data_IF_197707639304
#
_entry.id   IF_197707639304
#
_cell.length_a   1.000
_cell.length_b   1.000
_cell.length_c   1.000
_cell.angle_alpha   90.00
_cell.angle_beta   90.00
_cell.angle_gamma   90.00
#
_symmetry.space_group_name_H-M   'P 1'
#
loop_
_entity.id
_entity.type
_entity.pdbx_description
1 polymer ?
#
# COMPACT_ATOMS: atom_id res chain seq x y z
N UNK A 1 -31.44 -46.81 -43.64
CA UNK A 1 -32.26 -46.63 -42.29
C UNK A 1 -31.00 -47.22 -41.23
N UNK A 2 -30.32 -48.78 -40.99
CA UNK A 2 -29.88 -48.85 -39.67
C UNK A 2 -28.80 -48.10 -39.12
N UNK A 3 -27.96 -48.05 -40.35
CA UNK A 3 -26.35 -46.92 -40.01
C UNK A 3 -26.73 -45.27 -39.80
N UNK A 4 -27.95 -45.13 -40.17
CA UNK A 4 -28.51 -43.36 -39.55
C UNK A 4 -28.74 -43.64 -38.46
N UNK A 5 -29.59 -44.62 -37.89
CA UNK A 5 -29.90 -44.63 -36.31
C UNK A 5 -28.79 -45.05 -35.73
N UNK A 6 -27.93 -45.69 -35.64
CA UNK A 6 -26.58 -46.12 -34.70
C UNK A 6 -25.86 -44.10 -35.03
N UNK A 7 -25.61 -43.84 -35.97
CA UNK A 7 -24.81 -42.17 -35.94
C UNK A 7 -25.74 -41.40 -34.76
N UNK A 8 -27.07 -41.36 -35.21
CA UNK A 8 -28.00 -40.20 -34.13
C UNK A 8 -27.57 -40.91 -32.72
N UNK A 9 -27.63 -42.08 -32.56
CA UNK A 9 -27.42 -42.56 -31.04
C UNK A 9 -25.74 -42.28 -30.51
N UNK A 10 -24.87 -42.50 -30.85
CA UNK A 10 -23.66 -42.18 -30.76
C UNK A 10 -23.44 -40.47 -30.57
N UNK A 11 -23.94 -39.40 -31.81
CA UNK A 11 -23.96 -38.20 -31.38
C UNK A 11 -24.74 -37.61 -30.39
N UNK A 12 -25.94 -38.46 -30.18
CA UNK A 12 -26.66 -37.92 -28.83
C UNK A 12 -26.32 -38.57 -27.23
N UNK A 13 -25.23 -39.23 -27.31
CA UNK A 13 -24.13 -39.85 -26.22
C UNK A 13 -23.43 -38.79 -26.08
N UNK A 14 -22.75 -38.33 -27.04
CA UNK A 14 -21.33 -37.67 -27.27
C UNK A 14 -21.98 -36.27 -26.60
N UNK A 15 -23.22 -35.67 -26.75
CA UNK A 15 -23.86 -34.37 -26.54
C UNK A 15 -24.38 -34.73 -25.46
N UNK A 16 -24.76 -35.96 -24.61
CA UNK A 16 -25.10 -35.94 -23.45
C UNK A 16 -23.59 -35.98 -22.19
N UNK A 17 -22.66 -36.77 -22.94
CA UNK A 17 -21.38 -37.05 -21.90
C UNK A 17 -20.96 -35.04 -21.51
N UNK A 18 -20.76 -34.96 -22.70
CA UNK A 18 -20.39 -33.22 -22.82
C UNK A 18 -21.84 -32.06 -21.72
N UNK A 19 -22.63 -32.35 -21.92
CA UNK A 19 -23.60 -31.94 -20.96
C UNK A 19 -23.36 -32.58 -19.64
N UNK A 20 -23.17 -33.49 -19.26
CA UNK A 20 -22.78 -33.72 -17.55
C UNK A 20 -21.12 -33.65 -17.50
N UNK A 21 -20.41 -33.29 -18.46
CA UNK A 21 -18.93 -32.86 -18.24
C UNK A 21 -18.66 -31.55 -17.61
N UNK A 22 -19.92 -30.54 -18.32
CA UNK A 22 -20.10 -29.42 -18.05
C UNK A 22 -20.82 -28.58 -16.99
N UNK A 23 -21.72 -30.06 -16.42
CA UNK A 23 -22.31 -29.94 -15.10
C UNK A 23 -21.58 -29.97 -14.36
N UNK A 24 -20.50 -30.73 -13.91
CA UNK A 24 -19.98 -31.56 -12.77
C UNK A 24 -19.10 -30.65 -13.03
N UNK A 25 -18.23 -29.75 -14.00
CA UNK A 25 -17.63 -28.47 -13.93
C UNK A 25 -18.02 -27.30 -12.84
N UNK A 26 -19.36 -27.28 -12.97
CA UNK A 26 -20.42 -25.76 -12.12
C UNK A 26 -20.69 -26.89 -10.95
N UNK A 27 -20.60 -27.60 -10.21
CA UNK A 27 -20.62 -28.38 -9.01
C UNK A 27 -19.40 -28.41 -8.40
N UNK A 28 -18.32 -27.88 -9.03
CA UNK A 28 -16.74 -27.57 -8.39
C UNK A 28 -16.57 -26.66 -8.15
N UNK A 29 -17.34 -25.60 -8.41
CA UNK A 29 -17.40 -23.82 -7.67
C UNK A 29 -17.78 -23.79 -6.51
N UNK A 30 -18.63 -25.08 -5.80
CA UNK A 30 -19.02 -24.65 -4.61
C UNK A 30 -17.86 -25.05 -3.08
N UNK A 31 -16.77 -24.36 -3.85
CA UNK A 31 -15.86 -24.04 -2.84
C UNK A 31 -16.16 -22.96 -2.38
N UNK A 32 -16.61 -22.56 -0.67
CA UNK A 32 -16.81 -21.52 -0.23
C UNK A 32 -15.89 -20.24 -0.87
N UNK A 33 -16.13 -19.49 -1.29
CA UNK A 33 -15.17 -17.87 -2.21
C UNK A 33 -14.26 -17.39 -0.47
N UNK A 34 -13.41 -18.24 -0.71
CA UNK A 34 -12.51 -17.38 0.06
C UNK A 34 -12.29 -15.95 0.27
N UNK A 35 -13.12 -15.33 0.98
CA UNK A 35 -13.22 -14.12 1.11
C UNK A 35 -12.12 -13.41 0.35
N UNK A 36 -12.06 -12.82 -0.69
CA UNK A 36 -10.19 -12.66 -1.30
C UNK A 36 -10.00 -11.77 -0.57
N UNK A 37 -8.46 -11.68 -0.04
CA UNK A 37 -8.06 -10.63 0.95
C UNK A 37 -7.43 -9.63 -0.02
N UNK A 38 -8.45 -8.72 -0.42
CA UNK A 38 -7.89 -7.92 -1.28
C UNK A 38 -6.68 -6.76 -1.14
N UNK A 39 -6.63 -6.62 0.38
CA UNK A 39 -5.73 -5.91 1.29
C UNK A 39 -3.97 -6.27 0.67
N UNK A 40 -4.41 -7.78 1.30
CA UNK A 40 -2.44 -8.80 0.65
C UNK A 40 -2.65 -8.67 -0.44
N UNK A 41 -3.45 -9.12 -1.63
CA UNK A 41 -3.71 -9.09 -3.10
C UNK A 41 -2.24 -7.71 -3.35
N UNK A 42 -3.12 -6.74 -2.69
CA UNK A 42 -2.78 -5.28 -3.02
C UNK A 42 -1.52 -4.75 -2.75
N UNK A 43 -0.61 -5.36 -2.00
CA UNK A 43 0.26 -5.17 -0.70
C UNK A 43 1.46 -6.13 -1.66
N UNK A 44 0.63 -7.30 -2.10
CA UNK A 44 2.05 -8.08 -3.01
C UNK A 44 1.82 -7.52 -4.77
N UNK A 45 1.04 -6.56 -4.71
CA UNK A 45 1.01 -5.90 -6.15
C UNK A 45 2.22 -5.17 -6.03
N UNK A 46 1.92 -4.39 -5.00
CA UNK A 46 2.61 -2.74 -4.60
C UNK A 46 4.54 -3.16 -4.58
N UNK A 47 5.14 -4.72 -3.91
CA UNK A 47 6.12 -5.66 -4.03
C UNK A 47 6.33 -5.52 -5.93
N UNK A 48 5.87 -6.13 -6.21
CA UNK A 48 5.82 -6.38 -7.73
C UNK A 48 5.96 -5.42 -8.53
N UNK A 49 5.91 -3.96 -7.95
CA UNK A 49 5.87 -2.68 -8.90
C UNK A 49 4.49 -2.59 -9.46
N UNK A 50 3.52 -3.42 -9.55
CA UNK A 50 2.08 -3.21 -10.16
C UNK A 50 1.44 -2.43 -9.52
N UNK A 51 1.43 -0.95 -9.62
CA UNK A 51 0.94 0.24 -8.66
C UNK A 51 -0.40 0.30 -9.41
N UNK A 52 -0.69 0.43 -10.90
CA UNK A 52 -2.18 -0.25 -11.23
C UNK A 52 -2.82 -1.18 -10.60
N UNK A 53 -2.37 -2.04 -10.67
CA UNK A 53 -2.92 -3.41 -10.12
C UNK A 53 -3.36 -3.20 -8.67
N UNK A 54 -2.87 -2.95 -7.56
CA UNK A 54 -2.33 -2.77 -6.44
C UNK A 54 -3.83 -1.27 -5.87
N UNK A 55 -3.53 -0.51 -6.57
CA UNK A 55 -4.60 0.62 -6.43
C UNK A 55 -6.22 0.17 -6.03
N UNK A 56 -6.38 -1.09 -7.79
CA UNK A 56 -7.28 -1.41 -7.94
C UNK A 56 -8.03 -2.84 -6.61
N UNK A 57 -6.86 -3.35 -6.33
CA UNK A 57 -7.16 -4.21 -5.17
C UNK A 57 -7.42 -3.18 -3.84
N UNK A 58 -6.54 -2.52 -3.50
CA UNK A 58 -6.92 -1.25 -2.55
C UNK A 58 -8.49 -0.48 -2.39
N UNK A 59 -8.78 0.01 -3.69
CA UNK A 59 -9.82 0.27 -3.95
C UNK A 59 -11.43 -1.01 -3.46
N UNK A 60 -10.77 -2.09 -3.90
CA UNK A 60 -11.98 -3.20 -3.38
C UNK A 60 -11.91 -3.49 -2.14
N UNK A 61 -10.92 -3.61 -1.50
CA UNK A 61 -10.22 -3.67 0.13
C UNK A 61 -11.22 -2.60 1.21
N UNK A 62 -11.07 -1.44 0.21
CA UNK A 62 -12.02 -0.31 1.01
C UNK A 62 -13.76 -0.56 0.77
N UNK A 63 -14.01 -1.09 -0.42
CA UNK A 63 -15.46 -1.32 -0.18
C UNK A 63 -16.05 -2.26 0.08
N UNK A 64 -15.51 -3.51 0.88
CA UNK A 64 -15.06 -4.48 1.65
C UNK A 64 -14.95 -4.16 2.95
N UNK A 65 -14.50 -3.09 3.61
CA UNK A 65 -14.26 -2.34 4.72
C UNK A 65 -13.53 -3.28 5.81
N UNK A 66 -12.37 -3.32 4.38
CA UNK A 66 -11.18 -3.98 5.08
C UNK A 66 -10.37 -3.63 6.13
N UNK A 67 -9.10 -3.48 6.58
CA UNK A 67 -7.94 -2.47 7.62
C UNK A 67 -8.32 -1.53 6.50
N UNK A 68 -8.58 0.20 7.00
CA UNK A 68 -8.77 0.89 5.96
C UNK A 68 -7.65 2.15 6.35
N UNK A 69 -6.98 1.71 7.73
CA UNK A 69 -5.45 2.76 7.66
C UNK A 69 -4.39 1.39 6.78
N UNK A 70 -4.38 0.24 6.75
CA UNK A 70 -3.25 -0.65 6.32
C UNK A 70 -4.40 -0.02 4.74
N UNK A 71 -5.62 -0.05 4.19
CA UNK A 71 -5.89 0.36 2.65
C UNK A 71 -5.08 1.67 2.27
N UNK A 72 -5.33 2.56 2.95
CA UNK A 72 -4.69 4.13 2.88
C UNK A 72 -3.39 3.65 2.81
N UNK A 73 -2.46 3.22 3.49
CA UNK A 73 -1.07 3.06 3.74
C UNK A 73 -0.63 2.50 2.38
N UNK A 74 -1.02 1.55 1.97
CA UNK A 74 -1.09 0.72 0.29
C UNK A 74 -1.14 1.82 -0.64
N UNK A 75 -2.31 2.23 -0.60
CA UNK A 75 -3.08 3.70 -1.91
C UNK A 75 -1.59 4.25 -1.48
N UNK A 76 -1.16 4.55 -0.63
CA UNK A 76 -0.03 5.99 -0.41
C UNK A 76 1.11 5.25 -1.06
N UNK A 77 1.50 4.35 -0.98
CA UNK A 77 3.06 3.49 -1.08
C UNK A 77 3.09 2.86 -2.82
N UNK A 78 1.74 2.39 -3.08
CA UNK A 78 1.78 2.59 -4.98
C UNK A 78 1.62 4.31 -5.04
N UNK A 79 1.00 4.84 -4.77
CA UNK A 79 0.99 6.42 -5.36
C UNK A 79 2.56 6.87 -5.05
N UNK A 80 3.32 6.69 -4.19
CA UNK A 80 4.95 6.84 -4.29
C UNK A 80 5.67 6.34 -5.44
N UNK A 81 5.29 4.80 -5.63
CA UNK A 81 5.91 4.17 -6.96
C UNK A 81 5.49 4.56 -8.01
N UNK A 82 4.12 5.54 -8.18
CA UNK A 82 3.53 6.10 -9.72
C UNK A 82 4.89 6.72 -9.73
N UNK A 83 5.09 7.62 -8.59
CA UNK A 83 5.70 9.37 -8.36
C UNK A 83 4.83 10.51 -8.22
N UNK A 84 3.24 10.27 -7.77
CA UNK A 84 2.37 10.87 -7.63
C UNK A 84 2.33 11.02 -5.87
N UNK A 85 3.18 12.23 -5.76
CA UNK A 85 3.54 12.47 -4.62
C UNK A 85 2.40 13.33 -3.58
N UNK A 86 1.53 14.10 -4.36
CA UNK A 86 0.20 14.28 -3.74
C UNK A 86 -0.59 13.28 -3.20
N UNK A 87 -1.22 12.85 -4.42
CA UNK A 87 -1.90 11.71 -4.25
C UNK A 87 -1.27 10.73 -3.00
N UNK A 88 0.01 10.24 -2.80
CA UNK A 88 0.39 9.99 -1.50
C UNK A 88 0.24 10.37 -0.71
N UNK A 89 0.58 11.59 -0.26
CA UNK A 89 0.60 12.37 0.79
C UNK A 89 -1.09 12.04 1.41
N UNK A 90 -1.89 12.94 0.24
CA UNK A 90 -3.23 12.65 0.83
C UNK A 90 -3.81 10.89 1.60
N UNK A 91 -2.66 10.25 1.04
CA UNK A 91 -3.31 8.93 0.93
C UNK A 91 -2.91 8.39 2.21
N UNK A 92 -1.37 8.56 2.45
CA UNK A 92 -0.88 8.71 4.11
C UNK A 92 -1.39 9.46 5.51
N UNK A 93 -1.89 10.75 4.82
CA UNK A 93 -2.80 11.57 5.95
C UNK A 93 -4.13 10.81 6.31
N UNK A 94 -4.80 10.53 5.05
CA UNK A 94 -6.30 9.31 5.27
C UNK A 94 -5.87 8.05 6.66
N UNK A 95 -4.55 7.41 6.41
CA UNK A 95 -4.33 6.61 7.04
C UNK A 95 -3.90 6.91 8.80
N UNK A 96 -3.41 7.97 8.64
CA UNK A 96 -2.85 8.52 10.07
C UNK A 96 -4.32 8.76 10.83
N UNK A 97 -5.35 9.43 9.72
CA UNK A 97 -6.51 10.13 10.48
C UNK A 97 -7.51 8.01 11.00
N UNK A 98 -6.78 7.06 10.32
CA UNK A 98 -7.51 5.54 11.32
C UNK A 98 -6.60 5.79 12.14
N UNK A 99 -5.63 6.37 12.80
CA UNK A 99 -4.77 5.90 13.84
C UNK A 99 -5.35 5.65 15.44
N UNK A 100 -5.12 5.15 16.27
CA UNK A 100 -5.36 5.13 17.80
C UNK A 100 -4.66 6.95 18.09
N UNK A 101 -5.52 6.77 19.18
CA UNK A 101 -4.84 8.12 20.10
C UNK A 101 -3.17 8.13 20.43
N UNK A 102 -2.86 6.76 20.66
CA UNK A 102 -1.38 6.61 20.91
C UNK A 102 -0.94 5.73 19.71
N UNK A 103 0.24 6.73 19.41
CA UNK A 103 1.08 5.97 18.13
C UNK A 103 1.23 4.79 18.51
N UNK A 104 1.63 4.06 17.19
CA UNK A 104 2.18 2.61 17.07
C UNK A 104 3.74 2.88 15.84
N UNK A 105 3.64 1.12 16.09
CA UNK A 105 4.80 1.04 14.62
C UNK A 105 4.68 1.78 13.53
N UNK A 106 3.10 1.71 13.12
CA UNK A 106 3.09 1.58 11.41
C UNK A 106 2.62 3.34 11.72
N UNK A 107 1.96 3.70 12.56
CA UNK A 107 2.41 5.12 12.33
C UNK A 107 3.25 6.09 12.47
N UNK A 108 4.45 5.65 13.34
CA UNK A 108 6.11 6.24 12.75
C UNK A 108 5.94 5.88 11.01
N UNK A 109 5.82 4.75 10.44
CA UNK A 109 5.91 4.40 9.06
C UNK A 109 5.59 4.71 8.22
N UNK A 110 3.89 5.24 8.47
CA UNK A 110 3.11 6.17 7.52
C UNK A 110 3.97 7.54 7.56
N UNK A 111 4.18 8.09 8.71
CA UNK A 111 4.82 9.38 8.70
C UNK A 111 6.13 9.31 8.53
N UNK A 112 6.90 8.83 8.14
CA UNK A 112 8.29 8.81 7.42
C UNK A 112 7.87 8.40 5.84
N UNK A 113 6.81 7.76 5.57
CA UNK A 113 6.37 8.39 4.15
C UNK A 113 5.66 9.16 3.83
N UNK A 114 4.97 10.05 4.26
CA UNK A 114 4.14 10.85 4.40
C UNK A 114 4.90 12.12 4.54
N UNK A 115 6.24 12.62 5.27
CA UNK A 115 7.57 13.17 5.20
C UNK A 115 8.11 13.10 4.00
N UNK A 116 8.34 12.22 3.61
CA UNK A 116 8.98 11.46 2.58
C UNK A 116 8.28 12.38 0.79
N UNK A 117 7.23 11.90 0.78
CA UNK A 117 5.99 12.23 -0.42
C UNK A 117 5.87 14.11 -0.22
N UNK A 118 5.69 14.69 0.87
CA UNK A 118 6.05 15.86 0.97
C UNK A 118 6.87 16.27 0.57
N UNK A 119 8.01 16.55 0.70
CA UNK A 119 9.89 16.64 0.22
C UNK A 119 9.67 16.57 -1.43
N UNK A 120 8.97 15.38 -1.58
CA UNK A 120 9.54 15.03 -3.18
C UNK A 120 8.11 15.57 -3.95
N UNK A 121 7.18 16.71 -2.95
CA UNK A 121 6.41 17.00 -3.78
C UNK A 121 6.76 18.83 -3.34
N UNK A 122 7.96 18.97 -3.13
CA UNK A 122 8.35 20.02 -3.17
C UNK A 122 7.69 20.81 -1.26
N UNK A 123 7.10 20.58 -0.96
CA UNK A 123 6.11 20.86 0.20
C UNK A 123 7.07 20.84 1.69
N UNK A 124 8.48 21.35 1.28
CA UNK A 124 9.55 21.00 2.44
C UNK A 124 9.22 21.54 3.59
N UNK A 125 8.49 22.31 3.97
CA UNK A 125 8.00 22.70 5.36
C UNK A 125 7.35 21.77 5.83
N UNK A 126 5.95 21.14 5.19
CA UNK A 126 4.94 20.16 5.68
C UNK A 126 5.91 18.54 6.31
N UNK A 127 7.63 18.80 4.85
CA UNK A 127 7.90 17.75 5.84
C UNK A 127 8.81 17.74 6.73
N UNK A 128 9.33 18.94 6.62
CA UNK A 128 9.93 19.48 8.26
C UNK A 128 9.05 19.12 9.80
N UNK A 129 7.99 20.05 9.72
CA UNK A 129 6.82 19.44 10.73
C UNK A 129 6.46 17.87 11.06
N UNK A 130 6.37 17.27 9.71
CA UNK A 130 6.10 15.66 10.12
C UNK A 130 7.41 15.53 11.14
N UNK A 131 8.67 15.71 10.51
CA UNK A 131 9.72 14.89 11.21
C UNK A 131 10.03 16.28 13.01
N UNK A 132 9.76 16.93 13.14
CA UNK A 132 9.60 17.67 14.24
C UNK A 132 8.26 16.93 14.90
N UNK A 133 7.33 16.78 14.44
CA UNK A 133 6.53 16.16 15.22
C UNK A 133 6.89 14.39 15.95
N UNK A 134 7.40 13.70 15.21
CA UNK A 134 8.60 12.27 15.03
C UNK A 134 9.56 12.63 16.43
N UNK A 135 9.76 13.85 16.37
CA UNK A 135 11.72 14.05 17.13
C UNK A 135 10.90 14.39 18.64
N UNK A 136 9.93 14.75 18.72
CA UNK A 136 9.05 15.85 19.94
C UNK A 136 7.90 14.34 20.71
N UNK A 137 7.92 13.24 19.74
CA UNK A 137 7.16 12.02 20.71
C UNK A 137 8.72 11.13 20.65
N UNK A 138 9.24 11.11 20.22
CA UNK A 138 10.65 10.22 20.07
C UNK A 138 11.70 11.30 19.95
N UNK A 139 12.21 11.76 21.02
CA UNK A 139 13.98 12.48 21.29
C UNK A 139 15.12 11.39 20.79
N UNK A 140 15.02 10.24 20.98
CA UNK A 140 16.10 9.50 20.74
C UNK A 140 15.81 8.45 18.98
N UNK A 141 15.09 9.29 18.52
CA UNK A 141 14.93 8.83 16.68
C UNK A 141 15.70 9.67 16.11
N UNK A 142 17.11 9.20 15.56
CA UNK A 142 18.46 9.88 15.07
C UNK A 142 18.15 10.54 13.53
N UNK A 143 16.85 9.35 13.21
CA UNK A 143 16.94 9.31 11.76
C UNK A 143 16.20 10.52 11.36
N UNK A 144 15.39 10.83 12.19
CA UNK A 144 14.12 12.02 11.97
C UNK A 144 14.76 13.26 12.31
N UNK A 145 15.60 13.30 13.11
CA UNK A 145 16.61 14.59 13.48
C UNK A 145 17.70 15.25 12.02
N UNK A 146 18.35 13.83 11.52
CA UNK A 146 18.96 13.76 10.49
C UNK A 146 18.22 14.68 9.37
N UNK A 147 16.82 14.00 8.73
CA UNK A 147 16.56 13.92 7.88
C UNK A 147 15.60 15.69 7.76
N UNK A 148 15.31 15.92 8.85
CA UNK A 148 14.82 17.13 9.31
C UNK A 148 15.74 18.51 9.40
N UNK A 149 16.97 17.85 9.61
CA UNK A 149 18.18 18.89 10.09
C UNK A 149 18.63 19.26 8.53
N UNK A 150 18.81 18.17 7.68
CA UNK A 150 19.05 18.11 6.52
C UNK A 150 18.36 19.07 5.19
N UNK A 151 16.91 19.30 5.44
CA UNK A 151 16.23 20.11 4.34
C UNK A 151 15.65 21.33 5.00
N UNK A 152 15.60 21.39 6.54
CA UNK A 152 16.08 22.78 7.38
C UNK A 152 17.52 23.35 6.59
N UNK A 153 18.72 22.21 6.54
CA UNK A 153 19.92 23.27 6.29
C UNK A 153 19.81 23.55 4.35
N UNK A 154 19.25 22.44 3.51
CA UNK A 154 18.47 23.04 2.25
C UNK A 154 17.66 24.04 1.90
N UNK A 155 16.71 24.87 3.28
CA UNK A 155 15.90 25.96 2.70
C UNK A 155 16.87 27.35 3.31
N UNK A 156 18.32 26.35 3.95
CA UNK A 156 18.85 28.01 4.49
C UNK A 156 19.42 28.61 5.81
N UNK A 157 18.53 27.55 6.62
CA UNK A 157 18.02 27.34 8.37
C UNK A 157 19.34 27.27 8.98
N UNK A 158 19.75 28.32 10.06
CA UNK A 158 20.89 28.73 10.73
C UNK A 158 21.03 27.32 11.62
N UNK A 159 19.77 26.95 11.86
CA UNK A 159 19.39 26.13 13.00
C UNK A 159 20.25 24.50 12.61
N UNK A 160 19.73 24.26 11.24
CA UNK A 160 20.13 22.82 10.89
C UNK A 160 22.03 22.76 10.76
N UNK A 161 22.30 23.66 10.68
CA UNK A 161 24.04 23.72 10.90
C UNK A 161 24.26 23.57 12.25
N UNK A 162 23.63 24.02 13.13
CA UNK A 162 24.27 23.39 14.51
C UNK A 162 24.08 22.06 15.11
N UNK A 163 23.28 21.68 14.74
CA UNK A 163 22.92 20.21 14.90
C UNK A 163 23.60 19.14 13.76
N UNK A 164 23.87 19.33 12.74
CA UNK A 164 24.97 18.57 12.08
C UNK A 164 26.36 18.35 13.40
N UNK A 165 26.58 19.49 13.29
CA UNK A 165 27.92 19.50 13.79
C UNK A 165 28.03 18.74 15.82
N UNK A 166 26.92 19.10 16.10
CA UNK A 166 26.82 17.95 17.40
C UNK A 166 26.58 16.72 16.88
N UNK A 167 26.20 15.99 15.94
CA UNK A 167 26.32 14.94 15.84
C UNK A 167 27.51 14.22 15.17
N UNK A 168 28.17 14.78 14.42
CA UNK A 168 29.88 15.09 14.10
C UNK A 168 30.41 14.21 15.07
N UNK A 169 29.74 14.97 16.28
CA UNK A 169 30.72 14.85 17.63
C UNK A 169 30.39 13.56 18.21
N UNK A 170 29.38 12.78 18.25
CA UNK A 170 28.79 12.32 19.27
C UNK A 170 28.81 10.58 18.43
N UNK A 171 29.55 11.07 17.42
CA UNK A 171 29.84 9.81 16.50
C UNK A 171 31.20 9.61 16.51
N UNK A 172 31.84 10.13 17.32
CA UNK A 172 33.58 10.22 17.33
C UNK A 172 33.87 9.47 18.85
N UNK A 173 33.19 8.84 19.28
CA UNK A 173 33.76 7.99 20.46
C UNK A 173 33.04 6.82 20.95
#
# INVERSE_FOLDING_TARGET
MKKEKQKDREDRQICIVFATALLACALFTGCGAAKEDNLSQGIALVEQMDYEGALTCFEAAALNKEDMRQVYRGQGLAYMGMTDYENAAASFEKALGQSSPRPDAMDYDINYYLATAYYRNGQVDKAIHVYQAITDLKPGEKTAWYLKGTMELEQGSTDAVSYTHLRAHETRH
#
